data_IF_494313088920
#
_entry.id   IF_494313088920
#
_cell.length_a   1.000
_cell.length_b   1.000
_cell.length_c   1.000
_cell.angle_alpha   90.00
_cell.angle_beta   90.00
_cell.angle_gamma   90.00
#
_symmetry.space_group_name_H-M   'P 1'
#
loop_
_entity.id
_entity.type
_entity.pdbx_description
1 polymer ?
#
# COMPACT_ATOMS: atom_id res chain seq x y z
N UNK A 1 7.75 15.30 -22.34
CA UNK A 1 6.72 13.87 -22.74
C UNK A 1 6.62 14.04 -20.88
N UNK A 2 5.06 13.84 -20.63
CA UNK A 2 5.15 13.62 -19.13
C UNK A 2 4.86 11.84 -19.59
N UNK A 3 5.64 11.55 -17.96
CA UNK A 3 6.10 10.17 -17.70
C UNK A 3 4.82 8.79 -17.31
N UNK A 4 5.08 7.97 -17.59
CA UNK A 4 4.23 6.78 -17.66
C UNK A 4 3.40 7.23 -15.84
N UNK A 5 4.14 7.15 -14.76
CA UNK A 5 4.00 7.71 -13.84
C UNK A 5 3.21 8.86 -13.49
N UNK A 6 3.66 9.76 -14.11
CA UNK A 6 2.53 11.27 -14.35
C UNK A 6 1.01 10.60 -14.81
N UNK A 7 0.87 9.88 -15.43
CA UNK A 7 -0.29 9.60 -16.39
C UNK A 7 -1.26 8.76 -14.90
N UNK A 8 -0.25 7.89 -14.33
CA UNK A 8 -1.12 7.06 -12.74
C UNK A 8 -1.15 7.66 -12.51
N UNK A 9 -0.20 8.78 -11.57
CA UNK A 9 -1.23 9.67 -10.62
C UNK A 9 -2.07 10.54 -11.00
N UNK A 10 -2.11 11.39 -12.08
CA UNK A 10 -3.45 11.93 -12.62
C UNK A 10 -4.69 11.35 -12.53
N UNK A 11 -5.12 10.08 -13.21
CA UNK A 11 -6.04 8.80 -13.08
C UNK A 11 -6.41 9.49 -11.82
N UNK A 12 -4.93 8.69 -11.08
CA UNK A 12 -5.07 8.55 -9.30
C UNK A 12 -6.50 9.83 -8.65
N UNK A 13 -5.66 10.63 -9.12
CA UNK A 13 -6.14 12.15 -8.81
C UNK A 13 -7.75 12.46 -8.97
N UNK A 14 -8.23 12.16 -9.85
CA UNK A 14 -9.18 12.61 -10.80
C UNK A 14 -10.64 11.36 -10.07
N UNK A 15 -9.95 9.75 -9.90
CA UNK A 15 -11.12 9.25 -9.01
C UNK A 15 -11.01 9.41 -7.72
N UNK A 16 -10.33 10.21 -7.16
CA UNK A 16 -10.04 10.58 -5.91
C UNK A 16 -11.41 11.87 -5.69
N UNK A 17 -11.35 12.40 -6.64
CA UNK A 17 -12.06 14.12 -6.51
C UNK A 17 -13.30 13.18 -6.83
N UNK A 18 -14.29 12.57 -7.42
CA UNK A 18 -15.18 12.32 -7.58
C UNK A 18 -15.73 11.44 -7.00
N UNK A 19 -15.51 10.63 -5.64
CA UNK A 19 -15.90 9.77 -4.61
C UNK A 19 -15.78 10.65 -3.50
N UNK A 20 -16.51 10.52 -2.23
CA UNK A 20 -16.26 10.49 -1.20
C UNK A 20 -15.42 9.05 -0.35
N UNK A 21 -14.52 8.37 -1.18
CA UNK A 21 -13.80 7.19 -0.68
C UNK A 21 -12.71 7.84 0.37
N UNK A 22 -13.18 6.57 1.60
CA UNK A 22 -12.11 6.46 2.85
C UNK A 22 -10.43 6.92 2.20
N UNK A 23 -9.84 7.16 2.91
CA UNK A 23 -8.05 7.22 2.63
C UNK A 23 -7.74 5.76 2.06
N UNK A 24 -8.40 4.63 3.04
CA UNK A 24 -8.67 3.07 2.61
C UNK A 24 -8.73 2.79 1.09
N UNK A 25 -10.14 3.21 1.12
CA UNK A 25 -10.31 2.85 -0.44
C UNK A 25 -9.88 3.66 -1.32
N UNK A 26 -9.41 4.34 -1.27
CA UNK A 26 -8.71 5.53 -2.06
C UNK A 26 -6.94 4.63 -2.17
N UNK A 27 -6.49 3.96 -1.06
CA UNK A 27 -5.39 3.21 -1.30
C UNK A 27 -5.65 2.31 -2.31
N UNK A 28 -6.76 1.33 -1.76
CA UNK A 28 -7.17 0.10 -2.44
C UNK A 28 -7.37 0.38 -4.13
N UNK A 29 -7.79 1.42 -4.38
CA UNK A 29 -7.89 1.85 -6.12
C UNK A 29 -6.33 2.16 -6.77
N UNK A 30 -5.21 2.38 -5.93
CA UNK A 30 -3.92 2.52 -6.01
C UNK A 30 -3.44 0.95 -6.38
N UNK A 31 -3.70 0.52 -5.17
CA UNK A 31 -3.00 -0.43 -5.07
C UNK A 31 -3.50 -1.73 -5.97
N UNK A 32 -4.88 -1.86 -6.48
CA UNK A 32 -5.31 -2.41 -7.96
C UNK A 32 -4.35 -1.95 -9.09
N UNK A 33 -3.92 -1.24 -9.17
CA UNK A 33 -3.05 -0.44 -10.45
C UNK A 33 -1.67 -0.98 -10.23
N UNK A 34 -1.10 -1.09 -8.97
CA UNK A 34 -0.28 -1.67 -8.69
C UNK A 34 0.41 -2.69 -8.59
N UNK A 35 -0.59 -3.66 -8.68
CA UNK A 35 -0.90 -5.08 -8.69
C UNK A 35 -0.98 -5.34 -10.08
N UNK A 36 -1.65 -4.84 -11.39
CA UNK A 36 -1.74 -4.94 -12.87
C UNK A 36 -0.28 -4.83 -13.18
N UNK A 37 0.51 -3.75 -12.67
CA UNK A 37 1.96 -3.17 -12.91
C UNK A 37 3.12 -4.24 -12.43
N UNK A 38 2.65 -5.26 -11.24
CA UNK A 38 3.13 -6.09 -10.81
C UNK A 38 3.42 -7.10 -11.05
N UNK A 39 2.37 -7.57 -11.64
CA UNK A 39 2.06 -8.94 -11.99
C UNK A 39 2.76 -9.25 -13.65
N UNK A 40 3.49 -8.57 -14.02
CA UNK A 40 4.52 -8.29 -15.26
C UNK A 40 5.67 -8.84 -14.53
N UNK A 41 5.87 -9.20 -13.02
CA UNK A 41 7.45 -9.36 -12.46
C UNK A 41 7.20 -10.63 -12.09
N UNK A 42 8.27 -11.21 -11.49
CA UNK A 42 8.11 -12.30 -10.83
C UNK A 42 7.77 -11.46 -9.41
N UNK A 43 7.21 -12.60 -8.58
CA UNK A 43 6.44 -12.06 -7.49
C UNK A 43 6.28 -13.21 -6.09
N UNK A 44 6.59 -12.53 -5.22
CA UNK A 44 6.50 -13.68 -3.96
C UNK A 44 5.29 -14.80 -4.05
N UNK A 45 5.33 -16.26 -3.85
CA UNK A 45 4.66 -16.94 -3.33
C UNK A 45 3.70 -16.71 -2.38
N UNK A 46 4.37 -16.58 -1.01
CA UNK A 46 3.96 -16.75 0.49
C UNK A 46 3.06 -15.16 0.43
N UNK A 47 2.77 -14.87 1.54
CA UNK A 47 1.51 -13.44 1.60
C UNK A 47 2.11 -12.83 2.06
N UNK A 48 3.07 -13.42 3.25
CA UNK A 48 4.05 -12.36 4.18
C UNK A 48 5.14 -11.80 3.05
N UNK A 49 6.00 -12.24 2.50
CA UNK A 49 6.62 -11.98 1.41
C UNK A 49 6.12 -10.92 0.51
N UNK A 50 4.64 -11.09 -0.55
CA UNK A 50 4.52 -10.40 -0.95
C UNK A 50 4.05 -9.18 -0.51
N UNK A 51 3.44 -9.45 1.07
CA UNK A 51 3.13 -7.57 1.55
C UNK A 51 4.42 -6.71 2.10
N UNK A 52 5.56 -7.61 2.53
CA UNK A 52 6.90 -7.30 2.76
C UNK A 52 7.40 -6.52 1.16
N UNK A 53 7.45 -7.79 0.17
CA UNK A 53 7.91 -6.51 -0.94
C UNK A 53 7.30 -5.38 -1.65
N UNK A 54 6.00 -5.50 -1.71
CA UNK A 54 5.26 -4.55 -2.01
C UNK A 54 5.09 -3.18 -1.14
N UNK A 55 5.68 -3.15 0.30
CA UNK A 55 6.04 -2.24 1.12
C UNK A 55 7.90 -1.48 1.09
N UNK A 56 8.03 -2.41 0.21
CA UNK A 56 9.49 -1.88 -0.53
C UNK A 56 9.30 -1.07 -1.48
N UNK A 57 8.52 -1.89 -2.40
CA UNK A 57 7.98 -0.81 -3.93
C UNK A 57 7.21 0.32 -3.60
N UNK A 58 6.69 0.32 -2.22
CA UNK A 58 5.74 1.79 -2.11
C UNK A 58 6.97 2.54 -1.44
N UNK A 59 7.95 2.48 -0.68
CA UNK A 59 9.15 2.59 -0.36
C UNK A 59 9.67 3.74 -1.16
N UNK A 60 10.06 3.13 -2.51
CA UNK A 60 10.57 3.49 -4.01
C UNK A 60 9.53 4.59 -4.82
N UNK A 61 8.64 4.19 -4.42
CA UNK A 61 7.49 4.89 -5.48
C UNK A 61 7.16 6.15 -5.02
N UNK A 62 7.41 5.98 -3.62
CA UNK A 62 6.38 6.94 -3.04
C UNK A 62 7.50 8.15 -2.21
N UNK A 63 8.78 7.72 -2.45
CA UNK A 63 9.84 8.22 -1.79
C UNK A 63 9.64 8.68 -0.18
N UNK A 64 9.12 7.43 0.51
CA UNK A 64 8.68 7.25 1.72
C UNK A 64 10.09 7.02 2.54
N UNK A 65 9.95 6.69 3.93
CA UNK A 65 10.77 6.38 4.83
C UNK A 65 9.85 4.88 5.19
N UNK A 66 9.97 3.77 5.14
CA UNK A 66 9.16 3.06 5.64
C UNK A 66 9.98 2.02 6.00
N UNK A 67 9.66 1.42 7.15
CA UNK A 67 10.72 0.26 8.83
C UNK A 67 9.43 -0.58 8.17
N UNK A 68 9.97 -1.82 7.85
CA UNK A 68 9.64 -2.47 7.63
C UNK A 68 9.56 -3.93 8.53
N UNK A 69 8.80 -4.31 9.70
CA UNK A 69 9.11 -5.34 10.65
C UNK A 69 7.94 -6.65 10.52
N UNK A 70 8.56 -8.16 10.60
CA UNK A 70 7.94 -8.90 10.91
C UNK A 70 7.49 -9.44 12.43
N UNK A 71 6.45 -10.05 12.69
CA UNK A 71 6.18 -10.71 14.08
C UNK A 71 5.10 -11.65 13.71
N UNK A 72 5.14 -12.93 14.30
CA UNK A 72 4.15 -14.16 13.78
C UNK A 72 2.93 -13.24 13.20
N UNK A 73 3.54 -13.85 11.61
CA UNK A 73 2.16 -13.68 10.76
C UNK A 73 1.61 -12.17 10.49
N UNK A 74 2.40 -11.39 10.92
CA UNK A 74 1.94 -9.71 11.54
C UNK A 74 3.34 -8.90 10.30
N UNK A 75 2.82 -8.15 9.41
CA UNK A 75 3.82 -7.42 8.58
C UNK A 75 3.28 -5.57 9.57
N UNK A 76 4.23 -5.34 10.23
CA UNK A 76 4.20 -4.08 11.03
C UNK A 76 5.32 -2.97 9.95
N UNK A 77 4.81 -1.93 9.01
CA UNK A 77 4.79 -1.08 8.11
C UNK A 77 4.89 0.66 8.97
N UNK A 78 6.19 0.63 9.58
CA UNK A 78 5.90 2.26 10.08
C UNK A 78 6.82 3.72 9.32
N UNK A 79 6.11 4.57 9.33
CA UNK A 79 6.38 5.23 8.39
C UNK A 79 7.27 6.62 9.29
N UNK A 80 8.62 6.68 8.63
CA UNK A 80 9.83 7.06 9.75
C UNK A 80 9.75 9.05 8.84
N UNK A 81 9.19 9.55 8.83
CA UNK A 81 9.18 10.56 8.22
C UNK A 81 8.59 12.20 9.12
N UNK A 82 9.36 12.91 9.08
CA UNK A 82 9.65 14.28 9.63
C UNK A 82 7.99 15.01 9.28
N UNK A 83 6.92 14.50 9.43
CA UNK A 83 5.50 15.04 9.33
C UNK A 83 4.62 15.01 10.68
N UNK A 84 3.62 15.98 10.12
CA UNK A 84 2.18 16.04 11.11
C UNK A 84 1.34 14.37 11.67
N UNK A 85 1.28 14.64 12.56
CA UNK A 85 0.50 13.12 13.05
C UNK A 85 -0.33 12.43 12.35
N UNK A 86 -1.21 13.24 11.85
CA UNK A 86 -2.60 13.22 11.18
C UNK A 86 -2.28 13.05 9.54
N UNK A 87 -1.41 13.51 9.12
CA UNK A 87 -0.81 13.06 7.80
C UNK A 87 -0.08 11.76 8.07
N UNK A 88 0.61 11.65 9.06
CA UNK A 88 1.32 10.29 9.47
C UNK A 88 0.37 9.45 8.93
N UNK A 89 -1.16 9.45 9.87
CA UNK A 89 -1.91 8.25 9.57
C UNK A 89 -2.85 8.50 8.52
N UNK A 90 -2.76 9.57 7.61
CA UNK A 90 -3.23 9.57 6.54
C UNK A 90 -2.61 8.59 5.72
N UNK A 91 -1.26 8.87 6.02
CA UNK A 91 -0.46 7.90 4.64
C UNK A 91 -0.48 5.99 5.39
N UNK A 92 -0.77 6.20 6.29
CA UNK A 92 -0.62 4.70 6.69
C UNK A 92 -1.73 4.03 6.93
N UNK A 93 -3.46 4.90 6.14
CA UNK A 93 -4.54 4.58 5.83
C UNK A 93 -4.33 4.04 4.46
N UNK A 94 -4.04 4.70 4.06
CA UNK A 94 -3.43 4.69 2.14
C UNK A 94 -2.58 3.25 1.79
N UNK A 95 -1.02 3.54 2.65
CA UNK A 95 -0.15 2.21 2.54
C UNK A 95 -1.13 1.08 2.92
N UNK A 96 -2.24 0.71 4.00
CA UNK A 96 -2.91 -0.12 4.78
C UNK A 96 -3.74 -0.66 3.28
N UNK A 97 -4.86 0.33 2.16
CA UNK A 97 -5.33 0.05 1.77
C UNK A 97 -4.89 -0.59 0.09
N UNK A 98 -3.24 -0.32 0.00
CA UNK A 98 -2.86 -0.12 -1.28
C UNK A 98 -2.37 -1.98 -1.08
N UNK A 99 -1.60 -1.78 -0.29
CA UNK A 99 -0.94 -3.75 0.56
C UNK A 99 -2.34 -4.47 0.28
N UNK A 100 -3.11 -4.09 0.86
CA UNK A 100 -4.55 -5.04 0.80
C UNK A 100 -5.08 -5.25 -0.19
N UNK A 101 -5.44 -4.26 -1.36
CA UNK A 101 -5.66 -4.64 -2.72
C UNK A 101 -4.64 -5.84 -3.09
N UNK A 102 -3.33 -5.68 -3.14
CA UNK A 102 -2.57 -5.93 -3.87
C UNK A 102 -2.28 -7.53 -3.73
N UNK A 103 -2.57 -7.62 -2.32
CA UNK A 103 -2.81 -8.94 -2.08
C UNK A 103 -3.95 -9.58 -2.50
N UNK A 104 -4.78 -9.17 -2.71
CA UNK A 104 -6.50 -9.37 -3.14
C UNK A 104 -6.11 -9.81 -4.85
N UNK A 105 -5.02 -8.86 -4.82
CA UNK A 105 -5.24 -9.43 -6.60
C UNK A 105 -4.23 -10.16 -7.22
N UNK A 106 -3.50 -9.93 -6.33
CA UNK A 106 -1.86 -11.15 -6.73
C UNK A 106 -2.09 -12.10 -6.53
N UNK A 107 -2.91 -12.36 -5.25
CA UNK A 107 -2.60 -13.91 -4.68
C UNK A 107 -4.19 -14.52 -4.42
N UNK A 108 -5.07 -13.76 -5.28
CA UNK A 108 -6.58 -13.85 -4.47
C UNK A 108 -6.77 -14.27 -3.01
N UNK A 109 -6.30 -13.73 -2.03
CA UNK A 109 -6.23 -13.74 -0.28
C UNK A 109 -6.82 -12.29 -0.18
N UNK A 110 -7.31 -13.05 1.07
CA UNK A 110 -7.66 -11.59 2.08
C UNK A 110 -6.69 -11.39 3.41
N UNK A 111 -6.15 -10.22 3.37
CA UNK A 111 -5.69 -9.96 4.73
C UNK A 111 -6.22 -8.92 5.51
N UNK A 112 -6.07 -8.89 6.88
CA UNK A 112 -6.45 -7.42 7.49
C UNK A 112 -5.84 -6.54 7.99
N UNK A 113 -5.90 -5.42 7.37
CA UNK A 113 -5.24 -4.28 7.90
C UNK A 113 -5.87 -3.59 9.38
N UNK A 114 -5.31 -3.00 9.85
CA UNK A 114 -5.11 -2.16 11.08
C UNK A 114 -4.04 -0.89 11.15
N UNK A 115 -4.58 0.30 11.23
CA UNK A 115 -3.68 1.83 11.47
C UNK A 115 -3.71 2.38 12.87
N UNK A 116 -2.29 2.93 12.85
CA UNK A 116 -1.93 3.01 14.26
C UNK A 116 -1.15 4.23 14.36
N UNK A 117 -2.07 5.63 14.09
CA UNK A 117 -1.21 6.51 13.88
C UNK A 117 -0.11 6.33 12.29
N UNK A 118 1.42 6.32 12.83
CA UNK A 118 2.42 6.46 11.73
C UNK A 118 2.63 5.28 11.36
N UNK A 119 1.66 4.24 11.72
CA UNK A 119 2.19 2.68 11.55
C UNK A 119 0.44 2.25 10.82
N UNK A 120 1.07 0.89 9.82
CA UNK A 120 -0.03 0.46 9.03
C UNK A 120 0.41 -1.46 9.70
N UNK A 121 -0.65 -2.37 10.13
CA UNK A 121 -0.46 -3.49 10.18
C UNK A 121 -0.64 -4.10 9.39
N UNK A 122 -0.09 -5.55 8.91
CA UNK A 122 -1.07 -5.84 8.03
C UNK A 122 -1.01 -7.54 8.64
N UNK A 123 -2.00 -8.16 8.83
CA UNK A 123 -2.33 -9.58 9.40
C UNK A 123 -2.87 -10.07 8.42
N UNK A 124 -1.72 -11.14 7.93
CA UNK A 124 -1.71 -12.43 7.51
C UNK A 124 -2.59 -13.26 7.93
N UNK A 125 -3.92 -13.82 8.08
CA UNK A 125 -4.15 -15.25 8.21
C UNK A 125 -4.39 -16.46 7.43
N UNK A 126 -3.48 -17.15 7.44
CA UNK A 126 -3.06 -18.80 6.45
C UNK A 126 -4.53 -18.82 6.43
#
# INVERSE_FOLDING_TARGET
>A
MKSTSYWLLQSILEEIAGDKKSLFAFGASIGTKIAEEMALKALPEETVSLVCYTAQVLDEYFECTLQIAQENGEVHIRINEELPADRLADKAEIIAGIITAVVGRVQNKRVRAKTYGAQAKIVVTE
#
